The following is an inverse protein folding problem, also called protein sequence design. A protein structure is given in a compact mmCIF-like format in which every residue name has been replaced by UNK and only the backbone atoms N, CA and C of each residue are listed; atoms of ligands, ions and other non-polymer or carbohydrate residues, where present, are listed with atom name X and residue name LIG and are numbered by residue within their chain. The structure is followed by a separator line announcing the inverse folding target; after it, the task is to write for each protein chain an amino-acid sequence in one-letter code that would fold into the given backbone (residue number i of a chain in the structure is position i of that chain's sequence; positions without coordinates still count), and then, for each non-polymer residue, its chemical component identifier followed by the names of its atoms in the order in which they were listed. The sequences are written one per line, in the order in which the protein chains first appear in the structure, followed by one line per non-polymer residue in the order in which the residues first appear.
data_IF_275730531786
#
_entry.id   IF_275730531786
#
_cell.length_a   1.000
_cell.length_b   1.000
_cell.length_c   1.000
_cell.angle_alpha   90.00
_cell.angle_beta   90.00
_cell.angle_gamma   90.00
#
_symmetry.space_group_name_H-M   'P 1'
#
loop_
_entity.id
_entity.type
_entity.pdbx_description
1 polymer ?
#
# COMPACT_ATOMS: atom_id res chain seq x y z
N UNK A 1 -8.85 11.03 33.10
CA UNK A 1 -8.96 9.70 32.23
C UNK A 1 -8.05 8.78 32.71
N UNK A 2 -8.44 7.64 32.72
CA UNK A 2 -7.71 6.16 33.40
C UNK A 2 -6.59 5.96 32.49
N UNK A 3 -5.30 5.88 32.71
CA UNK A 3 -4.17 5.01 32.59
C UNK A 3 -4.16 4.49 31.83
N UNK A 4 -5.27 3.22 32.65
CA UNK A 4 -5.58 2.18 31.79
C UNK A 4 -6.45 2.08 30.35
N UNK A 5 -7.07 2.89 29.97
CA UNK A 5 -7.83 3.13 28.43
C UNK A 5 -7.04 3.29 27.74
N UNK A 6 -5.68 4.45 27.98
CA UNK A 6 -4.48 5.14 26.89
C UNK A 6 -4.16 4.35 26.79
N UNK A 7 -3.72 2.90 27.44
CA UNK A 7 -2.78 2.19 26.76
C UNK A 7 -3.37 0.99 26.08
N UNK A 8 -4.91 0.35 26.52
CA UNK A 8 -5.49 -0.31 25.66
C UNK A 8 -5.69 0.35 24.04
N UNK A 9 -6.35 1.62 24.07
CA UNK A 9 -6.39 2.49 22.72
C UNK A 9 -5.44 2.26 21.93
N UNK A 10 -3.72 2.08 22.56
CA UNK A 10 -3.14 2.39 21.50
C UNK A 10 -2.95 0.62 21.15
N UNK A 11 -2.70 -0.60 22.06
CA UNK A 11 -3.04 -1.33 21.77
C UNK A 11 -3.68 -2.37 20.56
N UNK A 12 -5.04 -1.55 20.87
CA UNK A 12 -5.98 -1.46 19.41
C UNK A 12 -5.15 -1.16 18.29
N UNK A 13 -4.98 0.13 18.37
CA UNK A 13 -4.45 0.88 17.02
C UNK A 13 -3.44 -0.25 16.60
N UNK A 14 -2.70 -0.33 16.97
CA UNK A 14 -0.98 -1.35 16.96
C UNK A 14 -1.69 -2.43 16.29
N UNK A 15 -2.17 -3.57 17.01
CA UNK A 15 -2.91 -4.57 16.63
C UNK A 15 -3.51 -4.12 14.80
N UNK A 16 -4.42 -2.72 15.23
CA UNK A 16 -5.47 -2.89 13.84
C UNK A 16 -4.25 -2.54 12.38
N UNK A 17 -3.36 -2.03 12.98
CA UNK A 17 -1.82 -1.69 11.49
C UNK A 17 -1.60 -2.86 11.53
N UNK A 18 -1.04 -3.33 12.22
CA UNK A 18 -0.12 -4.83 12.11
C UNK A 18 -1.33 -5.64 11.00
N UNK A 19 -2.70 -5.81 11.82
CA UNK A 19 -3.12 -6.59 10.85
C UNK A 19 -3.30 -5.79 9.49
N UNK A 20 -3.67 -4.93 9.46
CA UNK A 20 -3.63 -4.23 7.98
C UNK A 20 -2.15 -4.56 7.10
N UNK A 21 -1.30 -4.29 7.49
CA UNK A 21 0.05 -4.66 6.82
C UNK A 21 0.42 -6.21 6.21
N UNK A 22 -0.13 -6.90 7.17
CA UNK A 22 -0.06 -8.54 6.63
C UNK A 22 -1.01 -8.81 6.16
N UNK A 23 -2.37 -8.00 5.87
CA UNK A 23 -3.53 -8.69 4.84
C UNK A 23 -3.21 -7.89 3.93
N UNK A 24 -2.05 -6.69 3.64
CA UNK A 24 -1.91 -6.43 1.88
C UNK A 24 -0.53 -6.78 1.78
N UNK A 25 0.22 -7.26 2.53
CA UNK A 25 1.42 -8.04 2.12
C UNK A 25 0.92 -9.43 2.48
N UNK A 26 0.21 -10.20 2.76
CA UNK A 26 -0.29 -11.29 2.37
C UNK A 26 -1.29 -11.95 1.52
N UNK A 27 -2.25 -10.73 1.25
CA UNK A 27 -3.34 -11.07 0.56
C UNK A 27 -3.99 -9.83 -0.51
N UNK A 28 -2.83 -9.03 -0.28
CA UNK A 28 -3.47 -7.71 -1.45
C UNK A 28 -4.76 -6.91 -0.63
N UNK A 29 -4.98 -6.88 0.08
CA UNK A 29 -6.00 -6.48 0.72
C UNK A 29 -5.83 -4.79 1.04
N UNK A 30 -6.15 -3.96 0.89
CA UNK A 30 -5.47 -2.74 1.11
C UNK A 30 -7.23 -2.28 1.61
N UNK A 31 -7.06 -0.85 2.78
CA UNK A 31 -8.74 0.03 2.44
C UNK A 31 -9.04 0.81 1.37
N UNK A 32 -10.30 0.42 1.11
CA UNK A 32 -10.98 1.61 0.32
C UNK A 32 -10.16 2.66 0.19
N UNK A 33 -9.53 3.80 -0.66
CA UNK A 33 -9.04 4.44 -0.37
C UNK A 33 -7.57 4.54 -0.87
N UNK A 34 -6.82 5.75 -0.44
CA UNK A 34 -5.38 5.96 -0.59
C UNK A 34 -4.55 6.63 0.22
N UNK A 35 -5.96 7.72 1.40
CA UNK A 35 -5.43 7.83 2.61
C UNK A 35 -5.44 7.09 3.64
N UNK A 36 -6.46 6.51 4.06
CA UNK A 36 -6.89 5.41 5.49
C UNK A 36 -5.83 4.76 5.56
N UNK A 37 -5.21 3.86 5.00
CA UNK A 37 -3.48 3.44 5.71
C UNK A 37 -2.62 4.07 6.14
N UNK A 38 -2.46 5.04 5.36
CA UNK A 38 -1.50 6.38 6.14
C UNK A 38 -2.44 7.05 6.94
N UNK A 39 -3.70 8.01 7.42
CA UNK A 39 -4.13 8.38 8.61
C UNK A 39 -3.74 7.13 9.68
N UNK A 40 -4.29 5.76 9.33
CA UNK A 40 -4.07 4.90 10.77
C UNK A 40 -2.38 4.84 10.43
N UNK A 41 -1.28 4.59 9.89
CA UNK A 41 0.07 5.09 10.41
C UNK A 41 0.41 6.21 10.77
N UNK A 42 -0.32 7.56 10.73
CA UNK A 42 0.48 8.78 11.43
C UNK A 42 -0.87 8.79 12.72
N UNK A 43 -1.55 8.26 13.37
CA UNK A 43 -2.48 7.76 14.27
C UNK A 43 -1.65 6.93 15.16
N UNK A 44 -1.50 6.02 14.56
CA UNK A 44 0.06 5.26 15.45
C UNK A 44 1.44 5.97 15.57
N UNK A 45 1.88 6.22 14.92
CA UNK A 45 3.54 7.39 14.90
C UNK A 45 2.94 8.21 15.82
N UNK A 46 2.41 9.47 15.85
CA UNK A 46 1.43 10.13 16.87
C UNK A 46 1.20 9.38 18.60
N UNK A 47 0.67 8.56 18.24
CA UNK A 47 0.19 7.46 19.64
C UNK A 47 1.55 6.84 20.41
N UNK A 48 3.09 6.64 19.21
CA UNK A 48 4.01 5.88 20.05
C UNK A 48 4.39 7.11 20.68
N UNK A 49 4.64 8.41 19.84
CA UNK A 49 5.36 9.22 20.77
C UNK A 49 4.84 10.15 21.86
N UNK A 50 3.54 9.83 21.72
CA UNK A 50 2.85 10.34 23.05
C UNK A 50 2.70 9.46 24.31
N UNK A 51 3.19 7.93 23.89
CA UNK A 51 3.18 7.15 24.95
C UNK A 51 4.79 7.24 25.26
N UNK A 52 6.09 7.31 24.38
CA UNK A 52 7.06 7.28 24.72
C UNK A 52 7.05 8.66 26.09
N UNK A 53 6.76 9.55 25.72
CA UNK A 53 6.84 11.12 26.24
C UNK A 53 6.06 11.19 27.62
N UNK A 54 4.39 10.44 27.76
CA UNK A 54 3.99 10.18 28.93
C UNK A 54 4.74 9.13 29.86
N UNK A 55 4.52 8.05 29.45
CA UNK A 55 5.04 6.66 30.58
C UNK A 55 6.38 6.55 29.87
N UNK A 56 7.21 7.68 30.12
CA UNK A 56 8.77 7.44 30.12
C UNK A 56 9.54 6.98 31.23
N UNK A 57 8.76 6.99 32.43
CA UNK A 57 9.59 6.65 33.63
C UNK A 57 9.37 4.98 33.57
N UNK A 58 8.04 4.37 33.08
CA UNK A 58 8.03 3.00 33.17
C UNK A 58 9.24 2.16 32.26
N UNK A 59 9.60 0.75 33.03
CA UNK A 59 10.92 -0.20 32.18
C UNK A 59 10.40 -0.16 31.28
N UNK A 60 9.02 -0.88 31.01
CA UNK A 60 8.75 -1.02 29.69
C UNK A 60 8.25 -0.19 28.28
N UNK A 61 8.53 1.02 28.71
CA UNK A 61 8.07 1.77 27.84
C UNK A 61 10.00 2.34 27.17
N UNK A 62 10.78 2.05 28.00
CA UNK A 62 12.02 2.34 27.84
C UNK A 62 12.47 1.10 27.06
N UNK A 63 12.07 -0.30 27.47
CA UNK A 63 12.46 -1.56 26.55
C UNK A 63 11.77 -1.31 25.23
N UNK A 64 10.53 -0.78 24.73
CA UNK A 64 9.94 -1.21 24.00
C UNK A 64 10.31 0.45 22.62
N UNK A 65 11.01 1.59 23.27
CA UNK A 65 11.45 2.33 22.69
C UNK A 65 12.67 1.49 22.09
N UNK A 66 13.53 1.08 23.43
CA UNK A 66 14.89 0.93 22.48
C UNK A 66 15.05 -0.20 21.33
N UNK A 67 13.95 -1.70 21.59
CA UNK A 67 13.49 -1.98 20.80
C UNK A 67 12.78 -1.42 19.47
N UNK A 68 12.23 -0.23 19.50
CA UNK A 68 11.54 0.62 18.49
C UNK A 68 12.87 0.55 17.56
N UNK A 69 14.12 1.72 18.33
CA UNK A 69 15.32 2.33 17.62
C UNK A 69 16.13 0.96 16.89
N UNK A 70 15.90 0.08 17.57
CA UNK A 70 17.08 -0.60 17.05
C UNK A 70 16.63 -1.67 15.83
N UNK A 71 15.17 -1.74 15.80
CA UNK A 71 14.49 -2.26 14.70
C UNK A 71 14.75 -0.90 13.56
N UNK A 72 14.06 0.13 13.91
CA UNK A 72 14.65 1.44 12.77
C UNK A 72 15.65 0.86 12.10
N UNK A 73 17.10 1.17 12.93
CA UNK A 73 18.31 0.79 12.74
C UNK A 73 18.56 -0.70 11.57
N UNK A 74 18.32 -1.54 12.09
CA UNK A 74 18.33 -2.76 11.58
C UNK A 74 17.63 -2.69 10.19
N UNK A 75 16.66 -1.98 10.19
CA UNK A 75 16.07 -1.41 8.85
C UNK A 75 16.72 -0.94 7.73
N UNK A 76 17.58 -0.18 8.33
CA UNK A 76 18.63 0.54 7.36
C UNK A 76 20.06 -0.61 7.02
N UNK A 77 19.91 -1.17 7.55
CA UNK A 77 21.38 -2.23 7.20
C UNK A 77 21.34 -3.23 6.05
N UNK A 78 19.72 -3.15 5.73
CA UNK A 78 19.78 -4.21 4.22
C UNK A 78 19.61 -2.98 3.27
N UNK A 79 20.81 -2.21 2.73
CA UNK A 79 20.64 -1.51 1.50
C UNK A 79 19.38 0.06 1.95
N UNK A 80 18.89 0.56 3.26
CA UNK A 80 18.01 1.19 3.49
C UNK A 80 16.89 0.94 2.81
N UNK A 81 16.43 -0.31 2.09
CA UNK A 81 15.24 -0.65 1.41
C UNK A 81 14.01 -0.74 2.03
N UNK A 82 14.27 -1.54 3.12
CA UNK A 82 13.08 -1.30 4.20
C UNK A 82 12.65 -0.21 5.01
N UNK A 83 13.46 0.48 5.05
CA UNK A 83 13.05 2.12 5.63
C UNK A 83 12.79 2.64 4.44
N UNK A 84 13.29 3.30 3.28
CA UNK A 84 12.73 3.75 2.13
C UNK A 84 11.20 3.38 1.85
N UNK A 85 11.07 2.30 2.41
CA UNK A 85 9.62 1.90 1.53
C UNK A 85 9.08 2.16 2.57
N UNK A 86 9.14 1.94 3.79
CA UNK A 86 7.92 2.46 4.87
C UNK A 86 7.85 4.20 4.92
N UNK A 87 9.08 4.93 4.05
CA UNK A 87 8.96 6.32 4.52
C UNK A 87 8.12 6.53 2.96
N UNK A 88 8.22 5.86 1.97
CA UNK A 88 7.48 6.14 0.65
C UNK A 88 6.56 6.13 0.49
N UNK A 89 6.32 4.89 1.34
CA UNK A 89 4.19 4.49 1.68
C UNK A 89 4.18 5.99 2.44
N UNK A 90 5.01 5.91 3.70
CA UNK A 90 3.86 7.15 4.25
C UNK A 90 4.24 8.48 3.99
N UNK A 91 4.62 9.27 3.16
CA UNK A 91 4.94 10.39 2.17
C UNK A 91 4.03 10.51 1.19
N UNK A 92 2.90 9.36 0.35
CA UNK A 92 3.11 9.55 -0.79
C UNK A 92 3.90 9.63 -1.96
N UNK A 93 5.12 8.83 -1.81
CA UNK A 93 5.87 8.86 -2.68
C UNK A 93 5.75 7.65 -3.63
N UNK A 94 4.83 6.59 -3.47
CA UNK A 94 4.96 5.64 -3.87
C UNK A 94 4.16 5.52 -4.99
N UNK A 95 2.78 6.87 -5.20
CA UNK A 95 1.69 6.45 -6.27
C UNK A 95 2.01 8.02 -7.26
N UNK A 96 2.06 7.72 -8.39
CA UNK A 96 2.44 9.09 -9.37
C UNK A 96 1.01 9.37 -10.23
N UNK A 97 0.34 8.27 -10.11
CA UNK A 97 -1.18 8.37 -11.17
C UNK A 97 -2.16 7.69 -10.77
N UNK A 98 -3.25 8.10 -10.53
CA UNK A 98 -4.31 7.37 -10.26
C UNK A 98 -5.88 7.56 -10.68
N UNK A 99 -6.51 6.64 -11.17
CA UNK A 99 -7.71 7.16 -11.90
C UNK A 99 -8.88 5.87 -11.62
N UNK A 100 -10.04 6.56 -10.55
CA UNK A 100 -10.84 5.70 -10.76
C UNK A 100 -11.72 5.45 -12.00
N UNK A 101 -12.11 4.13 -12.20
CA UNK A 101 -12.81 3.82 -13.21
C UNK A 101 -14.41 3.66 -13.35
N UNK A 102 -15.14 4.01 -14.22
CA UNK A 102 -16.40 2.97 -13.99
C UNK A 102 -16.46 1.78 -13.49
N UNK A 103 -17.33 1.27 -13.09
CA UNK A 103 -17.75 -0.17 -12.51
C UNK A 103 -16.79 -0.20 -11.35
N UNK A 104 -16.41 0.36 -10.65
CA UNK A 104 -15.74 0.17 -9.37
C UNK A 104 -14.24 -0.06 -8.81
N UNK A 105 -13.68 -0.08 -10.14
CA UNK A 105 -12.44 -0.59 -10.31
C UNK A 105 -11.28 0.78 -10.22
N UNK A 106 -10.14 0.81 -9.82
CA UNK A 106 -9.18 1.89 -9.71
C UNK A 106 -8.15 1.40 -10.24
N UNK A 107 -7.32 2.09 -11.25
CA UNK A 107 -6.07 2.13 -11.74
C UNK A 107 -5.10 3.06 -11.01
N UNK A 108 -3.51 2.47 -10.50
CA UNK A 108 -3.21 3.18 -10.11
C UNK A 108 -1.55 2.90 -10.77
N UNK A 109 -0.58 3.65 -10.65
CA UNK A 109 0.86 3.50 -11.04
C UNK A 109 1.41 3.92 -9.85
N UNK A 110 2.05 3.16 -9.18
CA UNK A 110 2.75 3.36 -7.73
C UNK A 110 4.12 1.91 -7.92
N UNK A 111 5.07 2.25 -7.26
CA UNK A 111 6.11 0.93 -6.10
C UNK A 111 5.93 1.06 -5.07
N UNK A 112 5.89 -0.32 -5.12
CA UNK A 112 5.77 -0.91 -3.79
C UNK A 112 7.35 -0.94 -2.83
N UNK A 113 8.99 -0.23 -3.76
CA UNK A 113 10.17 0.30 -3.68
C UNK A 113 10.03 0.84 -4.59
N UNK A 114 10.78 2.07 -3.61
CA UNK A 114 11.50 3.34 -4.22
C UNK A 114 12.82 3.36 -5.36
N UNK A 115 12.90 1.98 -5.39
CA UNK A 115 14.16 1.16 -6.11
C UNK A 115 13.47 0.84 -7.39
N UNK A 116 12.70 -0.11 -7.32
CA UNK A 116 12.40 -0.68 -8.15
C UNK A 116 11.45 -0.15 -9.33
N UNK A 117 10.73 -1.35 -10.34
CA UNK A 117 10.37 -0.92 -11.67
C UNK A 117 9.09 -0.35 -10.99
N UNK A 118 8.81 0.68 -11.37
CA UNK A 118 7.38 1.10 -11.13
C UNK A 118 6.30 0.03 -11.66
N UNK A 119 5.16 -0.37 -11.23
CA UNK A 119 4.08 -1.19 -11.20
C UNK A 119 2.81 -0.60 -11.17
N UNK A 120 2.00 -0.99 -12.37
CA UNK A 120 0.79 -0.80 -12.94
C UNK A 120 0.27 -1.94 -11.90
N UNK A 121 -1.23 -1.01 -11.06
CA UNK A 121 -1.92 -1.54 -10.07
C UNK A 121 -3.44 -1.46 -10.64
N UNK A 122 -3.96 -2.75 -11.02
CA UNK A 122 -5.59 -2.73 -10.84
C UNK A 122 -6.15 -3.10 -9.56
N UNK A 123 -6.60 -2.41 -8.93
CA UNK A 123 -7.59 -2.74 -7.76
C UNK A 123 -9.34 -2.97 -7.97
N UNK A 124 -9.85 -3.58 -7.05
CA UNK A 124 -11.64 -3.70 -7.60
C UNK A 124 -11.88 -3.42 -6.09
N UNK A 125 -12.78 -2.52 -6.09
CA UNK A 125 -13.40 -1.87 -4.90
C UNK A 125 -14.70 -2.83 -4.67
N UNK A 126 -14.48 -3.68 -2.96
CA UNK A 126 -15.02 -4.63 -2.72
C UNK A 126 -15.66 -4.08 -1.65
N UNK A 127 -16.48 -3.22 -1.42
CA UNK A 127 -17.25 -2.43 -0.21
C UNK A 127 -16.19 -1.17 0.30
N UNK A 128 -15.48 -1.57 1.50
CA UNK A 128 -14.87 -0.57 2.11
C UNK A 128 -13.26 -1.20 2.26
N UNK A 129 -13.21 -2.33 1.23
CA UNK A 129 -11.97 -2.73 0.88
C UNK A 129 -11.70 -2.73 -0.65
N UNK A 130 -10.38 -2.68 -1.03
CA UNK A 130 -9.69 -2.96 -2.57
C UNK A 130 -8.78 -4.05 -2.63
N UNK A 131 -9.20 -4.77 -3.35
CA UNK A 131 -8.44 -5.98 -4.07
C UNK A 131 -7.46 -5.76 -4.63
N UNK A 132 -6.16 -6.23 -4.45
CA UNK A 132 -5.51 -6.17 -6.15
C UNK A 132 -5.70 -7.58 -7.17
N UNK A 133 -6.53 -6.78 -8.58
CA UNK A 133 -7.00 -7.90 -9.39
C UNK A 133 -5.55 -8.15 -10.47
N UNK A 134 -4.75 -7.52 -10.18
CA UNK A 134 -3.48 -7.34 -11.40
C UNK A 134 -2.58 -6.47 -11.35
N UNK A 135 -0.91 -7.15 -11.35
CA UNK A 135 -0.29 -6.40 -11.10
C UNK A 135 1.08 -6.24 -12.31
N UNK A 136 1.64 -5.52 -13.25
CA UNK A 136 2.28 -5.26 -14.33
C UNK A 136 3.29 -4.44 -13.94
N UNK A 137 4.66 -4.93 -14.69
CA UNK A 137 5.89 -3.92 -14.68
C UNK A 137 5.16 -2.55 -16.17
N UNK A 138 5.68 -1.62 -15.69
CA UNK A 138 5.69 -0.11 -16.43
C UNK A 138 6.39 -0.50 -17.50
N UNK A 139 7.57 -0.70 -17.38
CA UNK A 139 8.52 -0.90 -18.69
C UNK A 139 8.33 -2.01 -19.57
N UNK A 140 6.76 -2.73 -19.51
CA UNK A 140 6.65 -3.52 -20.42
C UNK A 140 5.65 -3.17 -21.05
N UNK A 141 4.57 -2.13 -19.64
CA UNK A 141 3.22 -2.17 -20.46
C UNK A 141 3.52 -0.77 -21.39
N UNK A 142 4.40 0.47 -21.12
CA UNK A 142 5.00 0.76 -21.85
C UNK A 142 5.05 0.77 -23.11
N UNK A 143 6.32 -0.39 -23.45
CA UNK A 143 6.40 -1.03 -25.03
C UNK A 143 5.59 -1.45 -25.88
N UNK A 144 4.40 -2.28 -24.94
CA UNK A 144 3.47 -2.68 -25.97
C UNK A 144 2.01 -1.86 -25.84
N UNK A 145 2.26 -0.47 -25.39
CA UNK A 145 1.01 0.39 -25.64
C UNK A 145 1.38 1.56 -26.39
N UNK A 146 2.84 1.60 -26.81
CA UNK A 146 3.41 2.35 -28.10
C UNK A 146 3.10 4.08 -27.65
N UNK A 147 2.21 4.62 -28.56
CA UNK A 147 1.39 5.91 -28.41
C UNK A 147 0.43 6.65 -27.27
N UNK A 148 0.03 5.42 -26.97
CA UNK A 148 -1.30 5.48 -26.09
C UNK A 148 -0.87 5.89 -24.73
N UNK A 149 -1.35 6.88 -24.27
CA UNK A 149 -1.23 7.41 -22.88
C UNK A 149 -2.03 6.31 -21.82
N UNK A 150 -1.63 6.17 -20.62
CA UNK A 150 -2.21 5.77 -19.20
C UNK A 150 -3.58 6.58 -19.00
N UNK A 151 -3.14 7.81 -19.01
CA UNK A 151 -4.51 9.25 -18.85
C UNK A 151 -5.76 8.24 -19.54
N UNK A 152 -5.18 7.79 -20.54
CA UNK A 152 -6.62 8.01 -21.56
C UNK A 152 -7.50 6.69 -21.37
N UNK A 153 -7.32 5.87 -20.20
CA UNK A 153 -8.17 4.56 -20.00
C UNK A 153 -9.25 4.82 -19.55
N UNK A 154 -10.46 4.56 -20.24
CA UNK A 154 -11.85 4.65 -19.98
C UNK A 154 -12.33 3.70 -18.86
N UNK A 155 -12.51 2.64 -19.40
CA UNK A 155 -12.27 1.07 -18.44
C UNK A 155 -11.69 0.08 -18.82
N UNK A 156 -12.04 -0.73 -17.50
CA UNK A 156 -11.18 -2.15 -17.35
C UNK A 156 -11.98 -2.84 -17.15
N UNK A 157 -11.84 -4.19 -17.98
CA UNK A 157 -12.73 -5.39 -18.39
C UNK A 157 -11.10 -6.65 -17.59
N UNK A 158 -11.98 -7.37 -16.89
CA UNK A 158 -11.04 -8.60 -16.36
C UNK A 158 -11.67 -10.08 -17.16
N UNK A 159 -10.96 -10.25 -18.09
CA UNK A 159 -11.60 -11.39 -19.29
C UNK A 159 -11.35 -12.56 -18.74
N UNK A 160 -10.19 -12.92 -17.99
CA UNK A 160 -9.95 -14.35 -16.86
C UNK A 160 -9.39 -13.72 -16.18
N UNK A 161 -9.59 -14.81 -14.90
CA UNK A 161 -8.71 -15.02 -13.59
C UNK A 161 -7.77 -16.54 -13.74
N UNK A 162 -7.22 -16.29 -13.31
CA UNK A 162 -5.99 -17.58 -13.15
C UNK A 162 -5.77 -17.54 -11.61
N UNK A 163 -5.39 -18.34 -11.10
CA UNK A 163 -4.95 -18.38 -9.40
C UNK A 163 -3.80 -17.55 -9.23
N UNK A 164 -2.72 -17.39 -10.24
CA UNK A 164 -1.99 -16.50 -9.85
C UNK A 164 -1.52 -15.23 -11.07
N UNK A 165 -2.45 -15.33 -12.12
CA UNK A 165 -2.59 -13.98 -12.97
C UNK A 165 -3.77 -13.78 -13.49
N UNK A 166 -4.10 -12.63 -14.28
CA UNK A 166 -5.41 -12.03 -14.46
C UNK A 166 -5.52 -11.33 -16.07
N UNK A 167 -5.86 -11.94 -16.80
CA UNK A 167 -6.02 -10.88 -18.46
C UNK A 167 -7.11 -10.06 -18.29
N UNK A 168 -6.17 -8.53 -18.09
CA UNK A 168 -7.01 -7.68 -17.89
C UNK A 168 -6.88 -6.90 -19.14
N UNK A 169 -8.26 -6.73 -20.17
CA UNK A 169 -8.27 -5.74 -21.29
C UNK A 169 -8.54 -4.09 -20.76
N UNK A 170 -7.48 -3.09 -21.01
CA UNK A 170 -7.82 -1.91 -21.06
C UNK A 170 -8.75 -1.23 -22.43
N UNK A 171 -9.99 -0.72 -21.72
CA UNK A 171 -9.83 0.07 -22.84
C UNK A 171 -9.50 1.19 -23.13
N UNK A 172 -9.05 1.85 -24.43
CA UNK A 172 -8.68 3.42 -24.72
C UNK A 172 -9.70 3.82 -25.48
N UNK A 173 -9.93 5.57 -25.64
CA UNK A 173 -10.62 5.68 -27.13
C UNK A 173 -10.70 5.60 -28.23
N UNK A 174 -9.57 4.86 -28.64
CA UNK A 174 -9.23 4.83 -30.36
C UNK A 174 -8.94 3.23 -29.93
N UNK A 175 -8.48 2.41 -29.01
CA UNK A 175 -7.67 1.45 -28.66
C UNK A 175 -7.79 0.36 -27.75
N UNK A 176 -7.86 -0.84 -28.23
CA UNK A 176 -8.33 -2.04 -26.52
C UNK A 176 -7.12 -2.50 -26.70
N UNK A 177 -6.04 -2.89 -25.53
CA UNK A 177 -5.35 -3.61 -25.29
C UNK A 177 -5.48 -4.51 -24.30
N UNK A 178 -5.08 -5.41 -24.31
CA UNK A 178 -4.80 -7.04 -23.55
C UNK A 178 -3.66 -7.51 -22.97
N UNK A 179 -3.69 -7.43 -22.02
CA UNK A 179 -2.47 -7.84 -20.84
C UNK A 179 -2.96 -8.58 -19.84
N UNK A 180 -1.74 -9.48 -19.86
CA UNK A 180 -1.20 -10.37 -18.55
C UNK A 180 -0.70 -9.85 -17.85
N UNK A 181 -1.83 -9.68 -16.29
CA UNK A 181 -1.06 -9.27 -15.12
C UNK A 181 -0.86 -10.67 -14.33
N UNK A 182 -0.02 -10.14 -13.31
CA UNK A 182 0.27 -11.47 -12.33
C UNK A 182 -0.34 -10.42 -10.77
N UNK A 183 -0.51 -11.57 -10.16
CA UNK A 183 -0.81 -11.19 -9.19
C UNK A 183 -0.39 -10.83 -7.93
N UNK A 184 1.39 -11.48 -8.18
CA UNK A 184 2.66 -11.12 -7.16
C UNK A 184 2.93 -9.38 -7.07
#
# INVERSE_FOLDING_TARGET
MSIARDKQAYAVITCLLFLNVVLDVGAGFSIRGYWPDRILFYLWLIGTVYIIVTYYKERFVKIYTWVLVALTLLSTLPMMIPFLTIVSVGFAQDTRFRKVLPDNYRVQMGGKSPIGNRIFEVMKGLGPLERLEGAANMNLLERDLGTAKLEDIQSVKVLQMWRDSSRIELQFPDTTVQFLFNRK
#
